data_IF_611022805587
#
_entry.id   IF_611022805587
#
_cell.length_a   1.000
_cell.length_b   1.000
_cell.length_c   1.000
_cell.angle_alpha   90.00
_cell.angle_beta   90.00
_cell.angle_gamma   90.00
#
_symmetry.space_group_name_H-M   'P 1'
#
loop_
_entity.id
_entity.type
_entity.pdbx_description
1 polymer ?
#
# COMPACT_ATOMS: atom_id res chain seq x y z
N UNK A 1 10.75 -7.15 8.12
CA UNK A 1 10.83 -7.04 6.84
C UNK A 1 12.40 -6.23 6.88
N UNK A 2 13.41 -7.10 6.46
CA UNK A 2 15.06 -6.27 6.06
C UNK A 2 14.97 -5.11 5.66
N UNK A 3 15.31 -4.13 6.06
CA UNK A 3 15.59 -2.33 5.52
C UNK A 3 17.10 -2.20 4.95
N UNK A 4 17.44 -2.67 6.18
CA UNK A 4 18.92 -2.43 5.57
C UNK A 4 19.79 -3.21 3.91
N UNK A 5 20.29 -2.50 2.95
CA UNK A 5 21.16 -2.76 2.16
C UNK A 5 21.81 -3.99 1.83
N UNK A 6 23.00 -4.14 3.26
CA UNK A 6 23.80 -4.74 3.37
C UNK A 6 22.88 -6.35 3.60
N UNK A 7 21.90 -6.56 4.17
CA UNK A 7 21.12 -7.63 4.84
C UNK A 7 20.53 -7.93 3.34
N UNK A 8 19.94 -7.18 2.80
CA UNK A 8 18.98 -7.17 1.08
C UNK A 8 19.76 -8.19 0.32
N UNK A 9 21.14 -7.97 0.09
CA UNK A 9 21.93 -7.90 -0.77
C UNK A 9 22.81 -9.55 -0.54
N UNK A 10 22.81 -9.71 1.12
CA UNK A 10 23.32 -10.91 1.45
C UNK A 10 22.04 -12.41 1.31
N UNK A 11 20.75 -11.81 1.62
CA UNK A 11 19.45 -12.36 1.98
C UNK A 11 19.32 -13.15 0.49
N UNK A 12 20.27 -11.98 -0.67
CA UNK A 12 19.60 -11.74 -2.40
C UNK A 12 20.61 -12.65 -2.95
N UNK A 13 22.23 -13.31 -2.59
CA UNK A 13 23.11 -14.08 -2.52
C UNK A 13 22.31 -15.57 -2.10
N UNK A 14 21.88 -15.74 -0.86
CA UNK A 14 21.24 -16.87 -0.61
C UNK A 14 20.56 -17.54 -1.04
N UNK A 15 19.25 -16.48 -1.33
CA UNK A 15 18.95 -16.94 -3.02
C UNK A 15 18.95 -17.61 -3.98
N UNK A 16 19.96 -17.24 -4.32
CA UNK A 16 20.26 -17.07 -5.51
C UNK A 16 21.51 -18.03 -5.75
N UNK A 17 21.99 -18.73 -4.16
CA UNK A 17 22.81 -19.93 -4.65
C UNK A 17 21.44 -21.21 -3.85
N UNK A 18 20.62 -20.72 -4.09
CA UNK A 18 19.44 -22.49 -3.87
C UNK A 18 18.65 -21.82 -2.37
N UNK A 19 18.79 -21.40 -1.64
CA UNK A 19 18.16 -21.36 0.32
C UNK A 19 16.96 -21.00 -0.40
N UNK A 20 16.08 -21.28 0.74
CA UNK A 20 14.71 -20.64 0.60
C UNK A 20 14.31 -19.30 1.17
N UNK A 21 14.13 -18.82 0.55
CA UNK A 21 14.00 -17.09 1.51
C UNK A 21 12.27 -16.27 1.72
N UNK A 22 11.86 -16.49 2.54
CA UNK A 22 10.33 -15.97 2.96
C UNK A 22 10.44 -15.22 3.95
N UNK A 23 9.85 -13.62 2.96
CA UNK A 23 9.26 -13.82 1.98
C UNK A 23 10.94 -13.36 0.96
N UNK A 24 10.81 -13.46 -0.65
CA UNK A 24 11.94 -13.43 -0.95
C UNK A 24 12.67 -12.14 -1.20
N UNK A 25 14.05 -11.74 -0.96
CA UNK A 25 14.69 -10.81 -0.80
C UNK A 25 14.24 -9.85 -2.22
N UNK A 26 14.17 -10.25 -3.00
CA UNK A 26 13.56 -9.55 -4.25
C UNK A 26 12.10 -8.83 -4.43
N UNK A 27 11.15 -10.06 -3.64
CA UNK A 27 10.13 -9.32 -3.20
C UNK A 27 10.13 -7.96 -2.17
N UNK A 28 11.07 -7.88 -1.02
CA UNK A 28 11.54 -6.93 -0.62
C UNK A 28 11.01 -5.70 -1.41
N UNK A 29 11.90 -5.41 -2.03
CA UNK A 29 12.02 -4.26 -3.24
C UNK A 29 10.61 -3.65 -4.17
N UNK A 30 9.87 -4.72 -4.23
CA UNK A 30 8.49 -4.67 -4.65
C UNK A 30 7.64 -4.25 -4.13
N UNK A 31 7.96 -4.34 -2.99
CA UNK A 31 6.91 -3.61 -1.62
C UNK A 31 7.19 -2.44 -1.37
N UNK A 32 7.87 -1.83 -1.75
CA UNK A 32 8.54 0.03 -2.07
C UNK A 32 7.21 0.64 -2.96
N UNK A 33 6.94 1.34 -2.04
CA UNK A 33 5.41 2.26 -2.70
C UNK A 33 5.36 2.55 -4.12
N UNK A 34 6.67 3.11 -4.70
CA UNK A 34 6.18 2.73 -6.24
C UNK A 34 6.08 1.90 -6.75
N UNK A 35 7.42 0.61 -6.85
CA UNK A 35 7.46 -0.43 -7.94
C UNK A 35 6.04 -1.40 -7.24
N UNK A 36 5.56 -1.00 -5.81
CA UNK A 36 4.22 -1.84 -5.32
C UNK A 36 3.57 -1.44 -6.50
N UNK A 37 2.80 -0.24 -6.67
CA UNK A 37 1.81 0.56 -7.23
C UNK A 37 1.82 0.01 -8.63
N UNK A 38 2.80 -0.01 -9.45
CA UNK A 38 3.24 -0.17 -10.68
C UNK A 38 2.87 -1.83 -11.06
N UNK A 39 3.41 -2.67 -9.83
CA UNK A 39 3.10 -3.85 -10.04
C UNK A 39 1.64 -4.59 -9.82
N UNK A 40 0.90 -4.10 -8.92
CA UNK A 40 -0.34 -4.33 -8.61
C UNK A 40 -1.52 -3.54 -10.05
N UNK A 41 -1.30 -2.29 -10.97
CA UNK A 41 -1.61 -1.70 -12.04
C UNK A 41 -1.38 -2.73 -13.45
N UNK A 42 -0.02 -2.74 -13.15
CA UNK A 42 0.26 -3.89 -14.15
C UNK A 42 -0.29 -5.62 -14.54
N UNK A 43 -1.05 -6.03 -12.65
CA UNK A 43 -1.07 -7.35 -12.73
C UNK A 43 -2.46 -7.11 -12.57
N UNK A 44 -3.14 -5.94 -12.86
CA UNK A 44 -4.64 -5.80 -12.79
C UNK A 44 -5.44 -6.17 -11.63
N UNK A 45 -5.00 -5.54 -10.48
CA UNK A 45 -5.07 -5.94 -8.84
C UNK A 45 -5.77 -4.71 -8.67
N UNK A 46 -7.14 -4.98 -8.27
CA UNK A 46 -8.10 -3.80 -7.83
C UNK A 46 -7.13 -3.16 -6.44
N UNK A 47 -7.07 -1.86 -6.80
CA UNK A 47 -6.42 -0.94 -6.46
C UNK A 47 -6.88 0.68 -6.32
N UNK A 48 -7.42 1.45 -5.94
CA UNK A 48 -7.35 3.13 -6.10
C UNK A 48 -6.79 3.96 -7.20
N UNK A 49 -7.26 4.28 -8.16
CA UNK A 49 -6.91 5.47 -9.10
C UNK A 49 -5.56 6.15 -8.18
N UNK A 50 -4.79 5.68 -8.89
CA UNK A 50 -3.34 6.26 -8.56
C UNK A 50 -2.24 6.43 -9.45
N UNK A 51 -1.05 7.50 -8.98
CA UNK A 51 -0.35 8.68 -9.99
C UNK A 51 1.13 8.84 -9.16
N UNK A 52 2.06 8.00 -10.00
CA UNK A 52 3.23 8.40 -9.83
C UNK A 52 3.69 9.56 -10.27
N UNK A 53 4.20 10.68 -9.52
CA UNK A 53 5.27 11.45 -10.19
C UNK A 53 6.31 11.90 -9.52
N UNK A 54 7.12 12.79 -9.88
CA UNK A 54 8.29 13.28 -9.38
C UNK A 54 7.69 14.90 -8.38
N UNK A 55 8.16 14.91 -7.62
CA UNK A 55 8.00 16.09 -6.31
C UNK A 55 8.11 17.08 -7.05
N UNK A 56 9.45 17.14 -8.12
CA UNK A 56 9.65 18.58 -9.29
C UNK A 56 8.65 18.74 -9.84
N UNK A 57 7.47 17.96 -10.27
CA UNK A 57 6.70 18.61 -11.12
C UNK A 57 5.27 19.18 -10.40
N UNK A 58 4.97 19.34 -11.40
CA UNK A 58 3.27 19.93 -11.39
C UNK A 58 2.30 18.42 -10.90
N UNK A 59 1.78 18.81 -10.35
CA UNK A 59 0.36 18.12 -9.99
C UNK A 59 -0.97 18.75 -10.88
N UNK A 60 -1.15 17.56 -11.85
CA UNK A 60 -2.03 18.16 -13.10
C UNK A 60 -3.53 17.59 -12.60
N UNK A 61 -3.37 16.14 -12.12
CA UNK A 61 -4.11 15.42 -12.49
C UNK A 61 -6.02 16.24 -11.13
N UNK A 62 -6.84 16.07 -11.32
CA UNK A 62 -7.95 16.19 -10.55
C UNK A 62 -8.45 15.47 -9.85
N UNK A 63 -7.80 14.43 -8.85
CA UNK A 63 -8.18 13.44 -8.02
C UNK A 63 -8.46 14.00 -6.40
N UNK A 64 -9.31 14.13 -6.03
CA UNK A 64 -9.51 14.87 -5.09
C UNK A 64 -11.33 13.98 -3.87
N UNK A 65 -11.39 13.80 -2.68
CA UNK A 65 -9.79 13.93 -1.75
C UNK A 65 -8.78 12.63 -2.41
N UNK A 66 -7.74 12.81 -1.69
CA UNK A 66 -6.57 12.11 -2.41
C UNK A 66 -5.19 11.92 -0.87
N UNK A 67 -4.51 10.62 -1.38
CA UNK A 67 -3.65 10.31 -0.09
C UNK A 67 -2.72 10.45 -0.95
N UNK A 68 -1.60 11.58 -0.53
CA UNK A 68 0.20 11.87 -1.40
C UNK A 68 0.70 11.26 -0.14
N UNK A 69 1.52 10.10 -0.90
CA UNK A 69 2.64 9.41 0.25
C UNK A 69 3.80 9.24 -0.49
N UNK A 70 4.74 9.34 -0.13
CA UNK A 70 5.93 9.30 -0.55
C UNK A 70 6.37 7.76 -1.18
N UNK A 71 7.41 7.68 -2.20
CA UNK A 71 6.85 6.81 -3.42
C UNK A 71 8.12 5.80 -3.40
N UNK A 72 9.65 6.39 -2.72
CA UNK A 72 10.81 5.77 -2.72
C UNK A 72 10.84 5.03 -1.64
N UNK A 73 9.87 4.98 -0.86
CA UNK A 73 10.51 3.86 0.70
C UNK A 73 8.43 3.89 1.52
N UNK A 74 9.03 3.33 2.66
CA UNK A 74 7.75 2.61 3.11
C UNK A 74 7.59 4.34 4.09
N UNK A 75 6.29 4.18 4.53
CA UNK A 75 6.34 5.28 5.91
C UNK A 75 6.97 5.82 6.95
N UNK A 76 8.34 6.42 6.90
CA UNK A 76 9.32 6.34 8.43
C UNK A 76 8.69 7.28 8.97
N UNK A 77 7.62 8.56 8.97
CA UNK A 77 7.22 9.14 9.64
C UNK A 77 5.70 9.74 9.52
N UNK A 78 5.01 10.35 10.40
CA UNK A 78 3.26 10.83 9.69
C UNK A 78 3.31 11.37 8.72
N UNK A 79 4.70 12.55 7.91
CA UNK A 79 4.53 13.38 7.24
C UNK A 79 4.62 12.39 5.49
N UNK A 80 5.25 11.21 5.88
CA UNK A 80 5.12 9.93 4.92
C UNK A 80 3.77 9.92 3.98
N UNK A 81 2.63 10.15 5.05
CA UNK A 81 1.23 10.18 4.48
C UNK A 81 0.70 10.78 4.61
N UNK A 82 0.30 11.78 3.36
CA UNK A 82 -0.95 12.78 3.52
C UNK A 82 -2.27 12.67 3.30
N UNK A 83 -3.34 13.10 3.37
CA UNK A 83 -4.76 13.18 3.23
C UNK A 83 -4.30 15.03 2.65
N UNK A 84 -5.01 15.24 1.44
CA UNK A 84 -5.31 16.00 0.75
C UNK A 84 -6.79 16.22 0.04
N UNK A 85 -7.25 17.42 0.55
CA UNK A 85 -8.62 17.78 -0.18
C UNK A 85 -8.35 19.34 -1.66
N UNK A 86 -7.81 19.17 -1.64
CA UNK A 86 -7.69 20.28 -2.32
C UNK A 86 -6.08 20.48 -3.69
N UNK A 87 -5.81 21.13 -4.75
CA UNK A 87 -4.49 20.71 -5.36
C UNK A 87 -3.61 21.65 -4.53
N UNK A 88 -4.05 22.79 -3.70
CA UNK A 88 -3.01 23.72 -3.05
C UNK A 88 -2.41 22.59 -1.85
N UNK A 89 -3.16 22.34 -1.15
CA UNK A 89 -2.87 20.70 -0.02
C UNK A 89 -1.63 19.98 -0.99
N UNK A 90 -1.96 19.23 -2.12
CA UNK A 90 -1.11 18.45 -2.53
C UNK A 90 0.49 19.08 -2.75
N UNK A 91 0.38 20.34 -3.61
CA UNK A 91 1.32 21.09 -3.88
C UNK A 91 2.36 21.45 -2.56
N UNK A 92 1.57 21.02 -1.89
CA UNK A 92 2.39 21.89 -0.52
C UNK A 92 3.09 20.58 0.36
N UNK A 93 2.17 19.41 0.05
CA UNK A 93 2.94 17.90 0.43
C UNK A 93 4.40 17.75 -0.23
N UNK A 94 3.84 18.02 -1.79
CA UNK A 94 4.84 17.34 -2.46
C UNK A 94 6.52 18.88 -2.59
N UNK A 95 6.19 19.97 -1.88
CA UNK A 95 7.06 20.51 -1.70
C UNK A 95 7.83 20.07 -0.66
N UNK A 96 7.12 19.73 0.33
CA UNK A 96 7.53 19.47 1.88
C UNK A 96 8.75 18.46 1.37
N UNK A 97 7.65 16.90 0.73
CA UNK A 97 8.71 15.74 0.36
C UNK A 97 10.34 15.92 -0.58
N UNK A 98 9.81 17.36 -1.64
CA UNK A 98 11.15 17.76 -2.00
C UNK A 98 12.36 18.09 -1.34
N UNK A 99 12.08 19.45 -0.20
CA UNK A 99 12.95 19.61 0.80
C UNK A 99 13.20 18.57 1.80
N UNK A 100 12.71 17.31 1.81
CA UNK A 100 13.35 16.29 2.48
C UNK A 100 14.13 15.50 1.59
N UNK A 101 14.10 15.50 0.51
CA UNK A 101 15.18 15.04 -0.40
C UNK A 101 13.99 13.68 -1.00
N UNK A 102 13.26 13.72 -0.64
CA UNK A 102 12.20 12.48 -1.24
C UNK A 102 11.67 12.95 -3.29
N UNK A 103 12.05 11.98 -4.07
CA UNK A 103 12.04 11.78 -5.14
C UNK A 103 10.74 12.23 -6.13
N UNK A 104 10.13 10.97 -5.33
CA UNK A 104 8.74 10.71 -5.89
C UNK A 104 7.76 10.04 -5.00
N UNK A 105 6.43 11.06 -5.10
CA UNK A 105 4.98 10.48 -4.66
C UNK A 105 4.01 9.46 -5.66
N UNK A 106 3.59 8.82 -4.79
CA UNK A 106 2.52 8.21 -5.05
C UNK A 106 0.88 9.08 -4.18
N UNK A 107 0.46 9.30 -5.58
CA UNK A 107 -0.86 10.52 -4.93
C UNK A 107 -2.48 8.92 -5.35
N UNK A 108 -2.79 8.48 -4.40
CA UNK A 108 -3.93 7.71 -4.55
C UNK A 108 -5.07 8.26 -4.52
N UNK A 109 -6.22 7.94 -5.15
CA UNK A 109 -8.04 8.31 -4.24
C UNK A 109 -7.83 7.95 -3.18
N UNK A 110 -8.66 9.04 -2.39
CA UNK A 110 -9.37 8.54 -1.64
C UNK A 110 -11.08 7.56 -1.72
N UNK A 111 -10.60 6.60 -0.96
CA UNK A 111 -11.66 5.12 -1.19
C UNK A 111 -12.36 5.59 -0.15
N UNK A 112 -14.00 6.10 -0.46
CA UNK A 112 -14.89 5.92 0.40
C UNK A 112 -15.38 4.63 0.88
N UNK A 113 -15.55 4.01 1.96
CA UNK A 113 -16.15 2.37 2.23
C UNK A 113 -15.18 2.11 4.11
N UNK A 114 -15.85 0.70 3.99
CA UNK A 114 -15.17 -0.05 5.31
C UNK A 114 -13.74 -0.47 5.20
N UNK A 115 -12.91 0.37 5.88
CA UNK A 115 -11.19 0.01 6.05
C UNK A 115 -11.17 -1.39 6.87
N UNK A 116 -10.82 -2.48 6.36
CA UNK A 116 -10.18 -3.96 6.44
C UNK A 116 -9.00 -3.75 6.36
N UNK A 117 -8.30 -4.30 7.08
CA UNK A 117 -6.80 -5.37 7.13
C UNK A 117 -7.26 -6.92 7.19
N UNK A 118 -6.28 -7.22 6.65
CA UNK A 118 -5.96 -8.71 6.50
C UNK A 118 -4.40 -9.27 6.30
N UNK A 119 -4.31 -10.54 6.43
CA UNK A 119 -3.41 -11.07 6.40
C UNK A 119 -3.23 -12.48 5.53
N UNK A 120 -2.55 -12.98 4.91
CA UNK A 120 -2.33 -14.46 4.30
C UNK A 120 -1.42 -14.62 3.91
N UNK A 121 -1.22 -16.29 3.37
CA UNK A 121 0.29 -16.68 3.12
C UNK A 121 -0.69 -17.65 1.77
N UNK A 122 0.46 -16.89 0.67
CA UNK A 122 -0.38 -17.94 -1.02
C UNK A 122 -0.27 -18.94 -0.73
N UNK A 123 -0.75 -19.42 -2.01
CA UNK A 123 -1.16 -20.77 -1.88
C UNK A 123 -1.83 -22.03 -0.97
N UNK A 124 -1.36 -21.28 0.65
CA UNK A 124 -2.86 -22.13 1.38
C UNK A 124 -4.06 -21.50 1.58
N UNK A 125 -4.80 -22.38 2.89
CA UNK A 125 -6.33 -22.14 3.06
C UNK A 125 -6.25 -20.69 3.97
N UNK A 126 -4.94 -20.56 4.40
CA UNK A 126 -4.11 -19.23 5.94
C UNK A 126 -4.99 -17.70 5.01
N UNK A 127 -6.54 -17.38 5.47
CA UNK A 127 -6.75 -15.57 5.58
C UNK A 127 -7.29 -15.33 6.34
N UNK A 128 -7.11 -14.08 6.95
CA UNK A 128 -7.52 -13.66 8.22
C UNK A 128 -7.64 -12.29 8.17
N UNK A 129 -8.94 -11.66 8.47
CA UNK A 129 -9.01 -10.08 8.19
C UNK A 129 -9.73 -9.44 9.09
N UNK A 130 -9.79 -8.49 9.46
CA UNK A 130 -10.80 -8.21 10.55
C UNK A 130 -10.82 -6.33 10.22
N UNK A 131 -11.96 -5.90 10.98
CA UNK A 131 -12.17 -4.16 10.97
C UNK A 131 -10.95 -4.02 12.03
N UNK A 132 -10.32 -2.39 11.65
CA UNK A 132 -9.14 -1.70 12.43
C UNK A 132 -10.13 -1.46 13.66
N UNK A 133 -9.99 -1.66 14.82
CA UNK A 133 -10.95 -0.77 15.96
C UNK A 133 -10.36 0.25 16.36
N UNK A 134 -11.39 1.08 16.32
CA UNK A 134 -10.70 3.09 16.89
C UNK A 134 -9.64 2.77 18.47
N UNK A 135 -10.05 1.93 19.33
CA UNK A 135 -8.95 2.02 20.26
C UNK A 135 -7.43 0.83 19.86
N UNK A 136 -7.20 0.38 18.38
CA UNK A 136 -6.09 -0.24 18.10
C UNK A 136 -5.11 0.76 17.80
N UNK A 137 -3.54 -0.14 17.79
CA UNK A 137 -2.64 0.70 17.63
C UNK A 137 -2.41 1.17 16.19
N UNK A 138 -2.35 2.29 15.93
CA UNK A 138 -2.83 3.09 14.68
C UNK A 138 -1.32 3.39 14.50
N UNK A 139 -0.12 3.40 13.29
CA UNK A 139 1.10 4.18 13.46
C UNK A 139 1.02 5.18 13.57
N UNK A 140 0.20 5.88 12.48
CA UNK A 140 -0.12 7.15 12.21
C UNK A 140 -1.80 7.98 12.58
N UNK A 141 -2.24 7.13 13.35
CA UNK A 141 -3.92 7.66 13.74
C UNK A 141 -4.83 7.65 12.20
N UNK A 142 -4.47 7.42 10.91
CA UNK A 142 -5.01 8.09 9.31
C UNK A 142 -6.27 7.28 9.39
N UNK A 143 -5.81 5.76 10.16
CA UNK A 143 -7.60 4.84 9.26
C UNK A 143 -8.98 5.58 10.37
N UNK A 144 -8.74 7.01 10.73
CA UNK A 144 -10.11 7.14 11.44
C UNK A 144 -10.64 8.21 9.77
N UNK A 145 -9.90 8.81 9.40
CA UNK A 145 -10.32 9.36 8.05
C UNK A 145 -11.34 8.80 7.49
N UNK A 146 -11.08 7.06 6.97
CA UNK A 146 -12.20 6.84 7.04
C UNK A 146 -13.46 6.14 7.82
N UNK A 147 -13.15 6.51 8.99
CA UNK A 147 -14.97 6.26 10.19
C UNK A 147 -14.57 5.48 10.38
N UNK A 148 -15.58 4.69 11.02
CA UNK A 148 -15.81 3.34 11.92
C UNK A 148 -16.65 2.27 11.04
N UNK A 149 -16.29 1.19 10.65
CA UNK A 149 -16.87 0.59 10.25
C UNK A 149 -18.29 0.07 10.23
N UNK A 150 -18.85 0.33 8.75
CA UNK A 150 -20.45 0.13 8.78
C UNK A 150 -21.28 -1.64 8.59
N UNK A 151 -19.60 -2.45 8.38
CA UNK A 151 -20.40 -3.90 8.12
C UNK A 151 -20.67 -3.90 6.74
N UNK A 152 -20.15 -3.36 5.49
CA UNK A 152 -20.49 -3.66 4.61
C UNK A 152 -20.59 -5.26 4.32
N UNK A 153 -21.05 -5.38 3.39
CA UNK A 153 -21.15 -7.07 3.50
C UNK A 153 -20.28 -7.19 2.05
N UNK A 154 -19.27 -8.04 1.57
CA UNK A 154 -18.27 -8.17 0.65
C UNK A 154 -17.83 -9.77 0.54
N UNK A 155 -17.26 -10.39 -0.69
CA UNK A 155 -16.73 -11.68 -0.28
C UNK A 155 -15.19 -11.60 0.02
N UNK A 156 -15.53 -12.06 1.26
CA UNK A 156 -13.72 -12.43 1.50
C UNK A 156 -13.38 -13.60 0.70
N UNK A 157 -13.57 -14.43 0.16
CA UNK A 157 -13.24 -15.29 -0.58
C UNK A 157 -12.45 -14.17 -2.10
N UNK A 158 -13.36 -13.37 -2.87
CA UNK A 158 -12.42 -12.45 -3.43
C UNK A 158 -11.60 -11.42 -2.99
N UNK A 159 -11.63 -11.18 -1.88
CA UNK A 159 -10.66 -10.28 -1.30
C UNK A 159 -9.17 -11.29 -0.94
N UNK A 160 -9.48 -12.53 -0.61
CA UNK A 160 -8.47 -13.38 -0.59
C UNK A 160 -7.75 -14.00 -2.31
N UNK A 161 -8.45 -14.20 -2.77
CA UNK A 161 -7.80 -14.01 -4.63
C UNK A 161 -7.38 -12.94 -4.76
N UNK A 162 -8.01 -11.58 -4.73
CA UNK A 162 -7.37 -10.33 -5.01
C UNK A 162 -5.64 -10.34 -4.28
N UNK A 163 -6.16 -10.54 -3.05
CA UNK A 163 -4.43 -10.46 -2.18
C UNK A 163 -3.70 -11.18 -2.73
N UNK A 164 -3.76 -13.06 -2.98
CA UNK A 164 -3.16 -13.72 -3.79
C UNK A 164 -2.50 -13.26 -4.59
N UNK A 165 -3.31 -12.72 -5.71
CA UNK A 165 -2.36 -12.10 -6.88
C UNK A 165 -1.72 -11.07 -6.06
N UNK A 166 -1.79 -10.34 -5.54
CA UNK A 166 -0.64 -9.18 -5.35
C UNK A 166 0.24 -9.53 -4.53
N UNK A 167 0.26 -10.89 -3.94
CA UNK A 167 1.90 -11.72 -3.09
C UNK A 167 1.80 -12.02 -4.11
N UNK A 168 1.39 -12.63 -5.41
CA UNK A 168 2.38 -13.36 -6.43
C UNK A 168 3.09 -11.94 -7.22
N UNK A 169 2.73 -11.19 -7.54
CA UNK A 169 2.62 -9.76 -8.34
C UNK A 169 4.19 -9.20 -7.77
N UNK A 170 4.17 -9.63 -6.44
CA UNK A 170 4.58 -8.30 -5.29
C UNK A 170 6.16 -9.83 -5.11
N UNK A 171 6.05 -10.88 -5.25
CA UNK A 171 6.91 -12.08 -4.78
C UNK A 171 7.00 -11.92 -3.19
N UNK A 172 5.96 -11.89 -2.45
CA UNK A 172 5.53 -11.82 -0.95
C UNK A 172 4.95 -13.04 -0.74
N UNK A 173 5.22 -14.48 -0.54
CA UNK A 173 4.20 -15.22 -0.16
C UNK A 173 3.57 -14.91 1.40
N UNK A 174 4.31 -14.84 2.20
CA UNK A 174 3.79 -14.35 3.86
C UNK A 174 3.29 -12.56 3.93
N UNK A 175 2.09 -12.20 3.39
CA UNK A 175 1.53 -11.16 3.06
C UNK A 175 0.35 -10.35 4.56
N UNK A 176 0.33 -9.00 4.40
CA UNK A 176 -0.87 -8.10 5.09
C UNK A 176 -1.21 -6.86 4.23
N UNK A 177 -2.07 -6.58 4.41
CA UNK A 177 -2.52 -4.96 3.80
C UNK A 177 -3.66 -4.57 4.47
N UNK A 178 -3.70 -3.84 4.02
CA UNK A 178 -5.10 -2.98 4.05
C UNK A 178 -6.00 -2.75 2.87
N UNK A 179 -7.25 -3.10 2.60
CA UNK A 179 -7.87 -2.56 1.70
C UNK A 179 -9.63 -1.88 2.67
N UNK A 180 -9.73 -1.16 1.28
CA UNK A 180 -11.57 -0.55 1.24
C UNK A 180 -12.64 -1.00 0.81
N UNK A 181 -13.98 -1.40 1.34
CA UNK A 181 -14.50 -2.07 1.10
C UNK A 181 -15.12 -0.81 0.46
N UNK A 182 -15.87 -0.73 -0.77
CA UNK A 182 -17.15 0.30 -1.21
C UNK A 182 -18.33 0.05 -1.12
N UNK A 183 -19.51 0.80 -1.09
CA UNK A 183 -20.78 0.71 -0.99
C UNK A 183 -21.51 -0.48 -1.36
N UNK A 184 -20.81 -0.80 -2.76
CA UNK A 184 -21.52 -1.97 -3.33
C UNK A 184 -20.34 -3.38 -3.58
N UNK A 185 -20.13 -3.22 -2.20
CA UNK A 185 -19.25 -4.93 -1.81
C UNK A 185 -17.92 -4.80 -2.15
N UNK A 186 -17.02 -3.89 -3.53
CA UNK A 186 -16.26 -4.26 -4.06
C UNK A 186 -15.07 -4.18 -3.14
N UNK A 187 -14.06 -4.82 -3.00
CA UNK A 187 -12.81 -4.72 -1.93
C UNK A 187 -11.78 -4.16 -3.17
N UNK A 188 -11.10 -3.01 -2.68
CA UNK A 188 -9.63 -2.53 -3.12
C UNK A 188 -8.68 -2.60 -2.17
N UNK A 189 -7.51 -2.88 -3.02
CA UNK A 189 -6.38 -2.89 -2.18
C UNK A 189 -5.32 -1.80 -2.19
N UNK A 190 -5.30 -1.14 -0.89
CA UNK A 190 -4.96 0.32 -0.91
C UNK A 190 -3.41 0.00 0.03
N UNK A 191 -2.77 -0.87 0.13
CA UNK A 191 -1.84 -0.91 0.93
C UNK A 191 -1.04 -2.55 1.20
N UNK A 192 0.06 -3.05 0.74
CA UNK A 192 0.55 -4.53 0.85
C UNK A 192 1.52 -4.36 1.60
#
# INVERSE_FOLDING_TARGET
MARDKVTIARLRSLEDEGALVINSAYGIDNCVRKPMTELLIKNGVPHPQSFIISTADEYLENCYPCWVKRGDSHAMVKEDVAYATCKEEVENILADFRKRGIPVAVINEHLQGDLVKFYGVHGTDFFYWFYPSPCSHSKFGLEKINGIAKGIPFSVEELKIQSDKAAEALNVPIYGGDCVVSADGTPRIRDF
#
